data_IF_105373429689
#
_entry.id   IF_105373429689
#
_cell.length_a   1.000
_cell.length_b   1.000
_cell.length_c   1.000
_cell.angle_alpha   90.00
_cell.angle_beta   90.00
_cell.angle_gamma   90.00
#
_symmetry.space_group_name_H-M   'P 1'
#
loop_
_entity.id
_entity.type
_entity.pdbx_description
1 polymer ?
#
# COMPACT_ATOMS: atom_id res chain seq x y z
N UNK A 1 64.92 15.61 -39.90
CA UNK A 1 64.08 15.24 -38.57
C UNK A 1 63.37 14.39 -38.63
N UNK A 2 63.88 13.55 -37.40
CA UNK A 2 63.38 12.46 -37.04
C UNK A 2 62.30 12.97 -35.90
N UNK A 3 61.27 13.07 -35.50
CA UNK A 3 59.90 12.73 -35.04
C UNK A 3 60.08 10.92 -34.11
N UNK A 4 60.61 11.87 -32.44
CA UNK A 4 60.35 10.97 -31.28
C UNK A 4 58.78 11.02 -30.76
N UNK A 5 57.74 10.14 -30.69
CA UNK A 5 56.94 9.94 -30.07
C UNK A 5 57.17 9.39 -28.82
N UNK A 6 56.50 9.61 -28.07
CA UNK A 6 56.08 8.92 -26.54
C UNK A 6 55.28 9.47 -25.98
N UNK A 7 54.59 8.08 -26.27
CA UNK A 7 53.49 7.48 -25.06
C UNK A 7 52.97 8.63 -23.69
N UNK A 8 51.61 8.52 -24.06
CA UNK A 8 50.83 8.97 -22.78
C UNK A 8 50.12 8.00 -22.02
N UNK A 9 50.82 7.31 -20.73
CA UNK A 9 50.00 6.25 -19.98
C UNK A 9 48.47 6.46 -19.80
N UNK A 10 47.46 6.24 -20.21
CA UNK A 10 46.19 6.27 -19.50
C UNK A 10 46.12 5.18 -18.75
N UNK A 11 45.74 5.15 -17.47
CA UNK A 11 45.32 4.79 -16.38
C UNK A 11 43.81 4.70 -15.96
N UNK A 12 43.28 3.27 -16.56
CA UNK A 12 42.12 3.21 -16.62
C UNK A 12 41.42 2.82 -15.35
N UNK A 13 40.77 3.96 -14.43
CA UNK A 13 40.23 3.38 -12.99
C UNK A 13 38.61 2.65 -13.34
N UNK A 14 38.53 1.13 -13.45
CA UNK A 14 37.14 0.85 -13.40
C UNK A 14 36.77 1.10 -12.40
N UNK A 15 35.91 1.83 -12.58
CA UNK A 15 34.88 2.13 -11.05
C UNK A 15 33.12 1.07 -10.92
N UNK A 16 34.25 -0.09 -10.00
CA UNK A 16 32.59 -1.07 -10.12
C UNK A 16 32.02 -0.16 -9.53
N UNK A 17 30.60 0.00 -10.04
CA UNK A 17 29.29 0.81 -9.15
C UNK A 17 28.34 -0.30 -8.34
N UNK A 18 29.02 -0.91 -7.44
CA UNK A 18 27.81 -1.71 -6.81
C UNK A 18 26.65 -1.35 -6.94
N UNK A 19 25.69 -2.40 -7.84
CA UNK A 19 24.37 -1.96 -8.26
C UNK A 19 23.87 -2.47 -7.01
N UNK A 20 22.54 -1.57 -6.47
CA UNK A 20 21.97 -1.91 -5.26
C UNK A 20 20.87 -2.59 -6.23
N UNK A 21 20.77 -3.80 -5.72
CA UNK A 21 19.34 -5.02 -6.67
C UNK A 21 18.24 -4.57 -5.74
N UNK A 22 17.25 -3.91 -6.90
CA UNK A 22 16.02 -3.62 -5.98
C UNK A 22 15.27 -5.06 -6.55
N UNK A 23 14.90 -5.77 -5.14
CA UNK A 23 13.99 -6.71 -5.05
C UNK A 23 12.93 -6.55 -5.90
N UNK A 24 12.03 -7.96 -7.14
CA UNK A 24 11.08 -7.17 -7.88
C UNK A 24 9.77 -7.34 -7.10
N UNK A 25 8.98 -6.50 -7.82
CA UNK A 25 7.46 -5.87 -7.02
C UNK A 25 6.96 -7.47 -7.06
N UNK A 26 6.47 -7.57 -6.25
CA UNK A 26 5.24 -8.89 -5.81
C UNK A 26 4.23 -8.52 -6.36
N UNK A 27 3.21 -9.53 -7.07
CA UNK A 27 2.19 -9.39 -7.45
C UNK A 27 0.84 -9.11 -6.58
N UNK A 28 -0.11 -8.13 -6.55
CA UNK A 28 -0.96 -8.46 -5.77
C UNK A 28 -1.59 -9.29 -5.14
N UNK A 29 -1.34 -9.62 -3.99
CA UNK A 29 -1.84 -10.80 -3.21
C UNK A 29 -2.93 -11.33 -1.94
N UNK A 30 -3.66 -9.89 -1.49
CA UNK A 30 -4.67 -9.59 -0.63
C UNK A 30 -5.01 -8.26 -0.73
N UNK A 31 -6.09 -8.03 -0.57
CA UNK A 31 -6.61 -6.71 0.47
C UNK A 31 -7.62 -7.13 1.26
N UNK A 32 -7.62 -6.29 2.82
CA UNK A 32 -8.31 -6.81 3.51
C UNK A 32 -8.68 -5.41 4.74
N UNK A 33 -9.66 -5.69 4.87
CA UNK A 33 -10.13 -3.97 5.73
C UNK A 33 -9.84 -4.77 7.20
N UNK A 34 -9.17 -4.10 7.92
CA UNK A 34 -8.30 -4.31 8.68
C UNK A 34 -9.12 -3.94 10.31
N UNK A 35 -9.34 -2.46 10.04
CA UNK A 35 -9.67 -1.70 11.41
C UNK A 35 -10.70 -0.74 10.47
N UNK A 36 -12.16 -0.53 11.67
CA UNK A 36 -12.63 0.86 11.55
C UNK A 36 -12.54 1.63 13.18
N UNK A 37 -12.16 3.16 12.67
CA UNK A 37 -11.71 3.69 14.23
C UNK A 37 -12.99 5.19 14.06
N UNK A 38 -13.52 4.56 14.94
CA UNK A 38 -14.57 5.92 14.85
C UNK A 38 -14.87 6.66 16.49
N UNK A 39 -15.68 7.87 17.03
CA UNK A 39 -15.69 8.35 17.94
C UNK A 39 -16.60 7.47 18.71
N UNK A 40 -17.82 7.01 17.95
CA UNK A 40 -18.89 6.71 18.48
C UNK A 40 -18.41 4.97 19.05
N UNK A 41 -17.70 4.16 17.86
CA UNK A 41 -17.30 3.30 17.84
C UNK A 41 -16.00 2.22 18.27
N UNK A 42 -15.14 3.11 19.10
CA UNK A 42 -13.79 3.08 19.14
C UNK A 42 -12.91 2.15 18.04
N UNK A 43 -11.67 2.21 18.28
CA UNK A 43 -11.12 1.13 17.06
C UNK A 43 -11.69 -0.26 17.27
N UNK A 44 -11.92 -0.22 16.19
CA UNK A 44 -12.42 -2.28 16.23
C UNK A 44 -12.16 -3.17 14.88
N UNK A 45 -11.48 -3.98 15.30
CA UNK A 45 -10.89 -4.89 14.48
C UNK A 45 -11.69 -5.45 13.29
N UNK A 46 -11.44 -5.73 12.39
CA UNK A 46 -12.62 -6.38 11.00
C UNK A 46 -12.40 -7.09 10.59
N UNK A 47 -11.20 -7.61 10.47
CA UNK A 47 -10.45 -8.67 9.43
C UNK A 47 -11.31 -10.07 9.42
N UNK A 48 -11.70 -10.59 8.85
CA UNK A 48 -12.70 -11.60 8.10
C UNK A 48 -14.30 -11.66 8.09
N UNK A 49 -14.31 -10.29 8.91
CA UNK A 49 -15.88 -9.97 8.57
C UNK A 49 -16.56 -9.54 7.86
N UNK A 50 -17.72 -8.98 7.35
CA UNK A 50 -18.44 -8.25 6.37
C UNK A 50 -19.29 -6.91 7.10
N UNK A 51 -19.58 -7.24 8.46
CA UNK A 51 -20.19 -6.29 8.99
C UNK A 51 -19.45 -5.74 10.42
N UNK A 52 -19.04 -4.51 10.57
CA UNK A 52 -18.65 -3.92 12.32
C UNK A 52 -20.36 -4.37 13.26
N UNK A 53 -19.36 -4.95 14.50
CA UNK A 53 -20.34 -5.29 15.41
C UNK A 53 -20.82 -4.35 15.87
N UNK A 54 -19.95 -3.03 16.55
CA UNK A 54 -20.19 -1.68 16.93
C UNK A 54 -20.44 -1.20 15.60
N UNK A 55 -21.62 0.21 16.29
CA UNK A 55 -21.58 1.38 15.44
C UNK A 55 -20.53 2.45 15.30
N UNK A 56 -20.67 2.83 14.29
CA UNK A 56 -19.79 3.87 13.39
C UNK A 56 -20.18 4.85 13.27
N UNK A 57 -20.73 5.82 13.99
CA UNK A 57 -21.40 7.44 13.45
C UNK A 57 -20.52 8.61 13.58
N UNK A 58 -21.25 9.24 12.69
CA UNK A 58 -20.47 10.87 12.76
C UNK A 58 -19.25 11.35 11.69
N UNK A 59 -18.51 11.88 12.14
CA UNK A 59 -17.69 12.84 10.89
C UNK A 59 -16.49 11.72 11.08
N UNK A 60 -15.56 12.12 11.09
CA UNK A 60 -13.91 11.42 11.06
C UNK A 60 -13.77 9.74 11.01
N UNK A 61 -14.73 8.97 10.82
CA UNK A 61 -14.45 7.38 10.67
C UNK A 61 -13.54 7.17 10.06
N UNK A 62 -12.27 6.34 10.36
CA UNK A 62 -10.89 6.06 9.86
C UNK A 62 -11.65 4.27 9.16
N UNK A 63 -11.28 4.09 8.13
CA UNK A 63 -11.19 3.17 7.22
C UNK A 63 -10.11 2.80 7.31
N UNK A 64 -9.13 0.99 7.65
CA UNK A 64 -7.65 0.83 7.42
C UNK A 64 -8.07 -0.34 6.59
N UNK A 65 -7.43 -0.26 5.26
CA UNK A 65 -7.15 -1.58 5.03
C UNK A 65 -6.02 -1.87 3.90
N UNK A 66 -5.51 -3.29 4.74
CA UNK A 66 -4.17 -3.39 4.16
C UNK A 66 -3.85 -4.24 3.07
N UNK A 67 -3.18 -3.71 1.80
CA UNK A 67 -2.92 -4.44 0.25
C UNK A 67 -1.72 -5.00 0.52
N UNK A 68 -1.61 -5.97 0.17
CA UNK A 68 -0.55 -7.21 0.12
C UNK A 68 0.22 -7.50 -1.15
N UNK A 69 1.79 -7.27 -1.76
CA UNK A 69 1.81 -7.01 -3.24
C UNK A 69 1.58 -5.57 -3.57
N UNK A 70 1.55 -5.49 -4.95
CA UNK A 70 1.81 -4.01 -5.54
C UNK A 70 0.73 -3.85 -6.26
N UNK A 71 -0.65 -3.30 -5.51
CA UNK A 71 -1.81 -2.73 -6.53
C UNK A 71 -1.84 -1.42 -7.70
N UNK A 72 -2.45 -1.19 -8.21
CA UNK A 72 -2.85 -0.32 -9.30
C UNK A 72 -2.46 1.39 -8.24
N UNK A 73 -1.81 2.35 -8.96
CA UNK A 73 -1.49 3.77 -8.16
C UNK A 73 -3.11 4.16 -7.83
N UNK A 74 -4.26 4.16 -8.72
CA UNK A 74 -5.57 4.49 -8.23
C UNK A 74 -6.59 3.40 -7.99
N UNK A 75 -6.64 2.85 -6.35
CA UNK A 75 -7.53 1.98 -6.00
C UNK A 75 -9.15 2.68 -6.59
N UNK A 76 -10.20 1.57 -6.65
CA UNK A 76 -11.46 1.61 -6.51
C UNK A 76 -11.86 2.16 -5.21
N UNK A 77 -12.53 3.33 -4.55
CA UNK A 77 -12.68 2.98 -3.20
C UNK A 77 -14.32 4.17 -2.69
N UNK A 78 -15.09 3.42 -2.57
CA UNK A 78 -16.09 3.96 -2.47
C UNK A 78 -16.99 3.60 -1.00
N UNK A 79 -17.58 4.54 -0.63
CA UNK A 79 -18.55 4.53 0.66
C UNK A 79 -19.97 5.15 0.41
N UNK A 80 -21.03 4.08 0.07
CA UNK A 80 -22.72 4.04 -0.54
C UNK A 80 -22.03 4.02 -1.90
N UNK A 81 -20.93 3.65 -2.24
CA UNK A 81 -21.21 4.23 -4.04
C UNK A 81 -20.18 5.63 -4.64
N UNK A 82 -20.67 6.49 -3.12
CA UNK A 82 -19.65 7.71 -3.36
C UNK A 82 -18.38 7.86 -3.30
N UNK A 83 -17.75 8.07 -4.05
CA UNK A 83 -16.13 7.76 -3.83
C UNK A 83 -15.04 8.30 -2.99
N UNK A 84 -14.20 8.03 -2.02
CA UNK A 84 -13.12 8.23 -0.64
C UNK A 84 -12.11 8.88 -1.18
N UNK A 85 -11.93 9.40 -0.78
CA UNK A 85 -10.02 9.94 -0.64
C UNK A 85 -9.40 9.01 0.44
N UNK A 86 -8.56 8.62 0.14
CA UNK A 86 -7.65 7.74 1.10
C UNK A 86 -6.13 8.73 1.14
N UNK A 87 -5.13 7.91 2.25
CA UNK A 87 -4.19 8.03 1.89
C UNK A 87 -2.89 7.05 1.83
N UNK A 88 -2.33 6.49 1.58
CA UNK A 88 -1.55 4.83 1.43
C UNK A 88 -0.18 5.50 1.80
N UNK A 89 0.08 4.75 2.50
CA UNK A 89 1.19 4.43 3.46
C UNK A 89 2.29 3.11 3.25
N UNK A 90 3.72 2.92 3.01
CA UNK A 90 4.00 1.55 2.48
C UNK A 90 4.36 0.82 3.72
N UNK A 91 3.99 -0.56 3.32
CA UNK A 91 4.42 -1.35 4.79
C UNK A 91 5.52 -2.57 4.23
N UNK A 92 6.38 -2.93 5.25
CA UNK A 92 7.78 -3.20 4.93
C UNK A 92 8.19 -4.75 5.68
N UNK A 93 8.28 -5.78 5.81
CA UNK A 93 8.18 -6.97 6.40
C UNK A 93 9.36 -6.81 7.20
N UNK A 94 9.33 -7.06 8.39
CA UNK A 94 10.32 -7.37 9.44
C UNK A 94 10.36 -8.81 10.01
N UNK A 95 10.19 -9.95 9.58
CA UNK A 95 9.73 -11.07 9.88
C UNK A 95 8.88 -10.96 11.27
N UNK A 96 8.88 -10.56 11.58
CA UNK A 96 7.91 -10.23 12.91
C UNK A 96 6.05 -10.02 12.48
N UNK A 97 6.20 -9.09 11.10
CA UNK A 97 4.68 -8.67 11.12
C UNK A 97 5.41 -7.34 9.51
N UNK A 98 4.40 -6.77 9.32
CA UNK A 98 4.12 -5.77 8.53
C UNK A 98 4.15 -4.21 9.31
N UNK A 99 5.19 -3.37 9.09
CA UNK A 99 5.53 -2.34 9.79
C UNK A 99 5.26 -1.26 8.67
N UNK A 100 5.13 0.00 8.97
CA UNK A 100 5.27 1.36 8.64
C UNK A 100 6.86 1.27 7.62
N UNK A 101 7.04 1.48 6.44
CA UNK A 101 8.54 1.49 5.83
C UNK A 101 9.19 2.48 6.85
N UNK A 102 9.75 2.93 7.50
CA UNK A 102 10.71 4.47 7.81
C UNK A 102 11.84 5.08 7.57
N UNK A 103 11.79 4.44 6.07
CA UNK A 103 12.35 5.06 5.04
C UNK A 103 13.44 3.86 4.79
N UNK A 104 13.64 2.97 5.37
CA UNK A 104 14.24 1.84 5.23
C UNK A 104 13.35 0.17 4.68
N UNK A 105 14.36 -0.57 4.11
CA UNK A 105 13.78 -1.74 3.90
C UNK A 105 12.77 -2.07 2.35
N UNK A 106 12.07 -2.99 2.27
CA UNK A 106 11.78 -3.40 0.83
C UNK A 106 10.11 -3.44 1.14
N UNK A 107 9.30 -2.51 0.45
CA UNK A 107 7.85 -2.21 0.93
C UNK A 107 7.71 -3.75 0.27
N UNK A 108 6.95 -4.23 0.71
CA UNK A 108 5.55 -5.43 1.00
C UNK A 108 4.37 -5.43 0.75
N UNK A 109 3.73 -4.14 0.37
CA UNK A 109 2.32 -3.13 0.05
C UNK A 109 2.30 -2.05 0.72
N UNK A 110 0.72 -1.93 1.05
CA UNK A 110 0.52 -0.45 1.11
C UNK A 110 -0.83 -0.50 2.43
N UNK A 111 -0.64 0.36 3.69
CA UNK A 111 -1.32 0.68 4.19
C UNK A 111 -2.53 1.50 3.78
N UNK A 112 -3.87 1.66 3.29
CA UNK A 112 -4.90 2.64 3.05
C UNK A 112 -5.36 3.20 4.37
N UNK A 113 -5.39 4.44 4.56
CA UNK A 113 -7.04 5.14 5.47
C UNK A 113 -7.46 6.07 4.69
N UNK A 114 -8.89 6.11 4.74
CA UNK A 114 -9.95 6.27 4.59
C UNK A 114 -10.31 7.05 5.42
N UNK A 115 -10.91 8.28 5.36
CA UNK A 115 -12.20 9.26 6.39
C UNK A 115 -13.47 9.43 5.85
N UNK A 116 -14.69 8.63 6.14
CA UNK A 116 -15.61 8.89 5.89
C UNK A 116 -16.58 9.72 7.26
N UNK A 117 -17.67 9.99 6.67
CA UNK A 117 -18.08 10.39 7.59
C UNK A 117 -20.33 9.58 7.73
N UNK A 118 -20.42 8.87 8.41
CA UNK A 118 -21.48 8.29 8.17
C UNK A 118 -22.67 8.50 9.67
N UNK A 119 -24.13 8.76 9.19
CA UNK A 119 -24.97 8.74 10.11
C UNK A 119 -26.07 7.10 10.04
N UNK A 120 -26.55 6.73 9.54
CA UNK A 120 -27.17 5.44 9.18
C UNK A 120 -26.55 3.82 8.72
N UNK A 121 -25.52 3.74 8.72
CA UNK A 121 -24.77 2.43 8.10
C UNK A 121 -24.41 2.91 6.70
N UNK A 122 -23.18 2.13 5.86
CA UNK A 122 -23.33 2.02 5.04
C UNK A 122 -21.98 0.87 4.56
N UNK A 123 -22.00 0.58 3.63
CA UNK A 123 -20.92 -0.05 2.77
C UNK A 123 -20.02 0.42 2.34
N UNK A 124 -18.81 0.46 2.71
CA UNK A 124 -17.63 0.67 1.85
C UNK A 124 -16.70 -0.92 1.17
N UNK A 125 -16.30 -0.26 0.01
CA UNK A 125 -15.64 -1.34 -0.90
C UNK A 125 -14.03 -0.77 -1.09
N UNK A 126 -13.68 -1.76 -1.59
CA UNK A 126 -12.03 -0.98 -1.83
C UNK A 126 -11.63 -2.33 -2.72
N UNK A 127 -10.81 -1.78 -3.99
CA UNK A 127 -10.77 -2.60 -4.77
C UNK A 127 -9.87 -2.29 -5.71
N UNK A 128 -8.42 -2.94 -6.09
CA UNK A 128 -7.67 -2.98 -6.81
C UNK A 128 -7.24 -3.71 -7.97
N UNK A 129 -5.97 -3.03 -8.63
CA UNK A 129 -5.53 -4.36 -9.84
C UNK A 129 -4.17 -4.25 -9.51
N UNK A 130 -3.52 -5.43 -9.82
CA UNK A 130 -2.58 -5.75 -9.48
C UNK A 130 -1.50 -5.45 -10.87
N UNK A 131 -0.10 -4.29 -10.67
CA UNK A 131 0.37 -3.61 -11.36
C UNK A 131 1.31 -5.02 -11.90
N UNK A 132 1.66 -6.00 -11.47
CA UNK A 132 2.19 -6.96 -11.75
C UNK A 132 1.25 -7.84 -12.28
N UNK A 133 1.95 -8.80 -13.48
CA UNK A 133 1.17 -9.97 -14.27
C UNK A 133 0.99 -10.76 -13.43
N UNK A 134 -0.43 -11.30 -13.77
CA UNK A 134 -1.58 -11.47 -14.79
C UNK A 134 -2.31 -10.43 -14.34
N UNK A 135 -2.32 -9.12 -13.72
CA UNK A 135 -3.21 -8.21 -13.17
C UNK A 135 -4.37 -8.31 -12.93
N UNK A 136 -4.62 -9.21 -12.04
CA UNK A 136 -5.93 -9.76 -11.24
C UNK A 136 -6.23 -8.61 -10.20
N UNK A 137 -7.66 -8.31 -10.45
CA UNK A 137 -8.50 -7.55 -9.15
C UNK A 137 -8.61 -8.74 -8.21
N UNK A 138 -7.87 -7.29 -7.19
CA UNK A 138 -9.02 -8.30 -5.75
C UNK A 138 -9.99 -7.31 -5.36
N UNK A 139 -10.90 -7.09 -4.31
CA UNK A 139 -11.70 -5.94 -3.78
C UNK A 139 -12.37 -6.82 -2.52
N UNK A 140 -12.26 -5.81 -1.13
CA UNK A 140 -12.94 -5.75 -0.15
C UNK A 140 -14.28 -5.66 -0.12
N UNK A 141 -15.02 -5.59 0.81
CA UNK A 141 -15.97 -4.88 1.30
C UNK A 141 -16.27 -5.19 2.86
N UNK A 142 -17.04 -3.75 3.46
CA UNK A 142 -17.45 -3.98 4.73
C UNK A 142 -18.58 -3.15 4.76
N UNK A 143 -20.18 -4.08 5.33
CA UNK A 143 -20.82 -2.56 6.43
C UNK A 143 -20.71 -2.11 7.77
N UNK A 144 -20.66 -0.77 7.43
CA UNK A 144 -20.19 -0.49 9.00
C UNK A 144 -21.37 0.41 9.25
N UNK A 145 -22.08 -0.28 10.62
CA UNK A 145 -23.05 0.47 11.09
C UNK A 145 -23.33 1.68 11.67
#
# INVERSE_FOLDING_TARGET
MTRTINSVLACLSLFLSAGLQAAPALPLSAVEILQVVSKSGATEEVRGTDTTQRTHHGANIRVHVLERGYGGHQPSVTFNGHEVDGTRTPVCNQGEGLVTCNGAGTTVGYLYTFTLSNTDGGWFEFANTSLVPPHHRLSARLYIK
#
